data_IF_491042071684
#
_entry.id   IF_491042071684
#
_cell.length_a   1.000
_cell.length_b   1.000
_cell.length_c   1.000
_cell.angle_alpha   90.00
_cell.angle_beta   90.00
_cell.angle_gamma   90.00
#
_symmetry.space_group_name_H-M   'P 1'
#
loop_
_entity.id
_entity.type
_entity.pdbx_description
1 polymer ?
#
# COMPACT_ATOMS: atom_id res chain seq x y z
N UNK A 1 2.47 1.10 52.91
CA UNK A 1 2.41 2.33 51.91
C UNK A 1 3.71 1.47 51.43
N UNK A 2 3.79 1.68 50.04
CA UNK A 2 5.06 1.44 48.76
C UNK A 2 4.45 0.31 47.59
N UNK A 3 3.02 0.53 47.29
CA UNK A 3 2.57 -0.17 46.21
C UNK A 3 1.57 0.33 45.16
N UNK A 4 1.85 2.21 45.01
CA UNK A 4 1.24 2.91 44.31
C UNK A 4 1.97 3.82 43.30
N UNK A 5 3.49 3.36 43.04
CA UNK A 5 4.59 4.24 42.24
C UNK A 5 5.45 3.52 41.26
N UNK A 6 4.69 1.99 41.08
CA UNK A 6 5.50 1.61 39.96
C UNK A 6 4.62 0.57 38.48
N UNK A 7 3.32 1.68 38.42
CA UNK A 7 2.65 1.16 37.17
C UNK A 7 2.30 2.51 36.01
N UNK A 8 3.32 3.81 36.54
CA UNK A 8 3.00 4.87 35.19
C UNK A 8 4.04 5.15 34.60
N UNK A 9 5.39 3.59 34.23
CA UNK A 9 6.15 3.93 33.32
C UNK A 9 6.02 3.16 32.00
N UNK A 10 4.97 2.17 32.01
CA UNK A 10 4.86 0.95 30.94
C UNK A 10 3.39 1.82 30.00
N UNK A 11 3.64 2.98 29.97
CA UNK A 11 2.27 3.22 28.91
C UNK A 11 2.92 3.94 28.15
N UNK A 12 4.35 4.31 27.69
CA UNK A 12 4.87 5.58 26.94
C UNK A 12 5.65 4.66 25.68
N UNK A 13 5.95 3.53 25.64
CA UNK A 13 6.44 2.78 24.38
C UNK A 13 5.76 2.39 23.07
N UNK A 14 4.29 2.56 23.44
CA UNK A 14 3.42 2.04 22.40
C UNK A 14 3.53 3.19 20.67
N UNK A 15 3.79 4.21 20.94
CA UNK A 15 3.63 5.37 19.51
C UNK A 15 4.87 4.78 18.47
N UNK A 16 5.46 4.30 18.43
CA UNK A 16 5.99 4.06 17.43
C UNK A 16 6.26 3.08 15.92
N UNK A 17 4.70 1.99 16.20
CA UNK A 17 4.16 1.54 15.25
C UNK A 17 3.34 2.39 14.69
N UNK A 18 3.91 3.45 13.59
CA UNK A 18 3.40 4.03 12.57
C UNK A 18 3.32 2.77 11.15
N UNK A 19 2.31 1.96 11.53
CA UNK A 19 2.09 0.86 10.60
C UNK A 19 2.16 1.34 8.84
N UNK A 20 3.01 1.08 8.08
CA UNK A 20 2.73 1.40 6.75
C UNK A 20 1.54 1.42 6.17
N UNK A 21 0.64 2.30 6.18
CA UNK A 21 -0.94 2.21 5.93
C UNK A 21 -1.83 3.08 5.32
N UNK A 22 -3.14 2.71 4.54
CA UNK A 22 -3.62 3.76 3.95
C UNK A 22 -4.10 4.73 5.32
N UNK A 23 -4.64 4.24 6.47
CA UNK A 23 -4.78 5.23 7.41
C UNK A 23 -3.89 6.09 8.13
N UNK A 24 -2.69 5.42 8.10
CA UNK A 24 -1.28 6.59 8.49
C UNK A 24 -1.37 7.50 7.50
N UNK A 25 -1.14 7.47 5.98
CA UNK A 25 -1.04 8.02 4.71
C UNK A 25 -2.21 9.10 4.98
N UNK A 26 -3.38 8.80 5.48
CA UNK A 26 -4.58 9.79 5.94
C UNK A 26 -4.43 10.88 6.79
N UNK A 27 -3.71 10.11 7.82
CA UNK A 27 -3.80 10.97 9.06
C UNK A 27 -2.30 11.93 8.77
N UNK A 28 -1.41 12.04 8.04
CA UNK A 28 -0.50 12.67 7.52
C UNK A 28 -0.93 13.50 6.76
N UNK A 29 -2.13 13.44 5.90
CA UNK A 29 -2.46 14.14 4.85
C UNK A 29 -3.67 15.32 5.92
N UNK A 30 -4.22 14.79 6.91
CA UNK A 30 -5.13 16.24 7.74
C UNK A 30 -4.37 16.96 8.06
N UNK A 31 -3.25 17.02 8.00
CA UNK A 31 -2.28 17.98 8.81
C UNK A 31 -2.60 19.15 8.06
N UNK A 32 -2.71 19.06 6.65
CA UNK A 32 -2.67 20.01 5.85
C UNK A 32 -3.96 20.60 5.43
N UNK A 33 -5.34 20.00 5.96
CA UNK A 33 -6.34 20.55 5.40
C UNK A 33 -6.25 21.85 6.55
N UNK A 34 -7.06 22.98 6.04
CA UNK A 34 -6.78 24.38 6.19
C UNK A 34 -5.72 24.88 6.51
N UNK A 35 -5.15 24.30 5.62
CA UNK A 35 -3.66 25.27 5.65
C UNK A 35 -3.58 25.71 4.30
N UNK A 36 -2.60 26.67 4.53
CA UNK A 36 -2.06 27.32 2.82
C UNK A 36 -1.20 26.19 2.08
N UNK A 37 -1.41 26.60 0.74
CA UNK A 37 -1.53 25.84 -0.43
C UNK A 37 0.64 25.78 -0.24
N UNK A 38 0.86 26.75 0.06
CA UNK A 38 2.22 27.26 0.01
C UNK A 38 2.85 25.99 1.23
N UNK A 39 2.49 25.52 2.03
CA UNK A 39 3.23 24.63 2.94
C UNK A 39 3.62 22.94 2.42
N UNK A 40 2.28 23.04 1.50
CA UNK A 40 2.40 21.64 0.61
C UNK A 40 2.62 22.02 -0.42
N UNK A 41 3.36 23.40 -1.31
CA UNK A 41 4.04 23.40 -2.08
C UNK A 41 5.81 22.96 -1.61
N UNK A 42 5.84 23.66 -0.39
CA UNK A 42 7.11 23.49 0.18
C UNK A 42 7.64 21.97 0.12
N UNK A 43 6.99 21.31 1.23
CA UNK A 43 6.54 19.87 1.69
C UNK A 43 7.34 18.90 0.17
N UNK A 44 6.42 18.85 -1.06
CA UNK A 44 5.97 18.46 -1.57
C UNK A 44 5.81 18.67 -3.49
N UNK A 45 6.32 19.95 -3.16
CA UNK A 45 6.68 20.43 -4.81
C UNK A 45 5.71 21.02 -5.37
N UNK A 46 5.76 21.23 -6.87
CA UNK A 46 4.53 21.26 -7.84
C UNK A 46 3.83 20.36 -8.06
N UNK A 47 2.18 20.29 -8.11
CA UNK A 47 1.45 19.10 -8.42
C UNK A 47 1.62 18.67 -9.64
N UNK A 48 1.48 17.31 -9.99
CA UNK A 48 1.36 16.96 -11.18
C UNK A 48 0.95 17.41 -12.24
N UNK A 49 -0.65 17.98 -11.60
CA UNK A 49 -1.84 18.50 -12.67
C UNK A 49 -2.24 19.68 -11.61
N UNK A 50 -2.48 20.55 -12.17
CA UNK A 50 -4.10 21.26 -11.51
C UNK A 50 -4.98 21.80 -12.65
N UNK A 51 -6.58 21.44 -11.80
CA UNK A 51 -7.78 21.58 -12.81
C UNK A 51 -8.16 22.94 -11.89
N UNK A 52 -8.81 23.83 -12.76
CA UNK A 52 -9.58 24.96 -12.20
C UNK A 52 -10.99 24.43 -12.38
N UNK A 53 -12.20 24.34 -11.45
CA UNK A 53 -13.29 24.29 -11.22
C UNK A 53 -14.24 24.91 -11.28
N UNK A 54 -15.75 25.18 -11.80
CA UNK A 54 -16.43 26.15 -12.82
C UNK A 54 -16.84 27.14 -11.14
N UNK A 55 -16.90 26.87 -10.07
CA UNK A 55 -16.38 27.25 -8.92
C UNK A 55 -15.46 28.16 -8.37
N UNK A 56 -14.65 28.47 -9.01
CA UNK A 56 -12.92 29.00 -9.07
C UNK A 56 -12.18 28.26 -8.17
N UNK A 57 -12.22 27.29 -7.58
CA UNK A 57 -11.51 25.99 -7.00
C UNK A 57 -10.56 25.40 -7.51
N UNK A 58 -9.89 24.49 -7.00
CA UNK A 58 -8.84 23.90 -8.20
C UNK A 58 -8.60 22.79 -7.29
N UNK A 59 -8.18 22.03 -8.17
CA UNK A 59 -8.06 20.56 -7.70
C UNK A 59 -6.68 20.28 -8.03
N UNK A 60 -5.07 20.26 -6.92
CA UNK A 60 -4.24 19.77 -7.27
C UNK A 60 -3.80 18.08 -7.36
N UNK A 61 -3.45 17.73 -8.38
CA UNK A 61 -3.10 16.49 -8.31
C UNK A 61 -1.46 16.39 -8.34
N UNK A 62 -1.49 15.39 -7.35
CA UNK A 62 0.44 15.21 -7.08
C UNK A 62 0.02 13.06 -7.53
N UNK A 63 0.93 12.62 -8.71
CA UNK A 63 1.14 11.59 -8.56
C UNK A 63 2.36 11.21 -8.34
N UNK A 64 2.09 9.66 -7.91
CA UNK A 64 3.99 8.70 -7.11
C UNK A 64 3.59 7.39 -7.62
N UNK A 65 4.60 7.00 -8.53
CA UNK A 65 4.91 5.78 -8.28
C UNK A 65 5.74 5.16 -8.24
N UNK A 66 5.91 3.55 -7.72
CA UNK A 66 7.19 3.04 -7.90
C UNK A 66 7.51 1.59 -7.99
N UNK A 67 8.58 1.40 -9.08
CA UNK A 67 8.53 0.21 -9.55
C UNK A 67 8.96 -1.23 -8.61
N UNK A 68 8.51 -2.22 -8.75
CA UNK A 68 8.82 -3.32 -7.70
C UNK A 68 8.42 -4.62 -8.92
N UNK A 69 10.11 -5.08 -9.02
CA UNK A 69 10.63 -5.69 -9.16
C UNK A 69 10.28 -7.28 -8.74
N UNK A 70 9.72 -8.17 -9.04
CA UNK A 70 9.59 -9.58 -8.60
C UNK A 70 9.77 -10.56 -9.94
N UNK A 71 10.05 -11.51 -9.34
CA UNK A 71 10.04 -12.85 -10.05
C UNK A 71 11.79 -13.36 -10.56
N UNK A 72 11.59 -14.06 -11.42
CA UNK A 72 13.45 -14.49 -11.55
C UNK A 72 13.95 -15.94 -10.77
N UNK A 73 12.73 -16.90 -9.94
CA UNK A 73 13.47 -18.05 -9.00
C UNK A 73 12.75 -18.91 -9.52
N UNK A 74 12.93 -20.01 -9.19
CA UNK A 74 12.28 -21.27 -9.36
C UNK A 74 11.31 -21.43 -7.91
N UNK A 75 9.77 -22.27 -8.09
CA UNK A 75 8.83 -22.12 -7.19
C UNK A 75 8.31 -23.55 -7.41
N UNK A 76 8.09 -24.00 -6.11
CA UNK A 76 7.14 -25.31 -6.00
C UNK A 76 5.96 -25.25 -5.90
N UNK A 77 5.29 -25.71 -6.94
CA UNK A 77 3.77 -25.82 -7.73
C UNK A 77 3.28 -26.65 -7.21
N UNK A 78 2.41 -27.06 -6.92
CA UNK A 78 1.53 -28.37 -5.67
C UNK A 78 0.29 -28.24 -7.14
N UNK A 79 0.33 -29.98 -7.69
CA UNK A 79 -0.71 -29.91 -8.51
C UNK A 79 -1.13 -31.58 -7.83
N UNK A 80 -2.97 -31.45 -8.33
CA UNK A 80 -3.83 -32.58 -7.60
C UNK A 80 -3.74 -33.22 -9.21
N UNK A 81 -3.41 -34.33 -9.07
CA UNK A 81 -3.08 -34.79 -10.11
C UNK A 81 -3.84 -36.31 -9.78
N UNK A 82 -4.33 -37.64 -11.04
CA UNK A 82 -4.27 -38.52 -10.88
C UNK A 82 -3.89 -39.89 -11.72
N UNK A 83 -3.33 -40.89 -11.43
CA UNK A 83 -2.76 -41.95 -12.46
C UNK A 83 -3.53 -43.31 -12.09
N UNK A 84 -3.42 -44.13 -13.40
CA UNK A 84 -4.39 -45.36 -13.29
C UNK A 84 -2.63 -46.13 -13.14
N UNK A 85 -3.10 -47.12 -12.47
CA UNK A 85 -2.34 -48.30 -11.70
C UNK A 85 -3.36 -49.29 -11.86
N UNK A 86 -1.79 -50.25 -12.79
CA UNK A 86 -2.52 -51.62 -12.94
C UNK A 86 -2.35 -52.45 -11.27
N UNK A 87 -3.22 -52.96 -10.75
CA UNK A 87 -3.14 -54.37 -9.45
C UNK A 87 -2.34 -55.40 -10.22
N UNK A 88 -2.00 -56.07 -9.38
CA UNK A 88 -1.48 -57.95 -9.69
C UNK A 88 -2.51 -58.45 -10.40
N UNK A 89 -3.67 -57.86 -9.76
CA UNK A 89 -4.65 -58.79 -10.20
C UNK A 89 -5.59 -58.44 -11.74
N UNK A 90 -5.10 -57.70 -12.35
CA UNK A 90 -5.04 -56.96 -13.23
C UNK A 90 -6.20 -56.17 -13.73
N UNK A 91 -6.64 -56.04 -12.75
CA UNK A 91 -7.90 -54.45 -12.51
C UNK A 91 -6.83 -53.15 -12.28
N UNK A 92 -7.29 -52.00 -13.17
CA UNK A 92 -7.01 -50.81 -12.69
C UNK A 92 -7.57 -49.92 -11.83
N UNK A 93 -7.02 -49.79 -10.62
CA UNK A 93 -6.82 -48.45 -9.67
C UNK A 93 -6.29 -47.23 -10.38
N UNK A 94 -7.28 -46.05 -10.08
CA UNK A 94 -7.45 -44.58 -10.57
C UNK A 94 -6.70 -44.02 -8.62
N UNK A 95 -5.30 -43.57 -8.55
CA UNK A 95 -4.93 -43.17 -7.44
C UNK A 95 -4.86 -41.33 -7.41
N UNK A 96 -5.36 -40.66 -7.06
CA UNK A 96 -5.48 -39.26 -6.75
C UNK A 96 -4.00 -38.95 -5.53
N UNK A 97 -2.99 -38.06 -6.16
CA UNK A 97 -1.90 -37.34 -5.05
C UNK A 97 -1.70 -36.07 -5.97
N UNK A 98 -0.99 -35.80 -4.90
CA UNK A 98 -0.12 -33.97 -4.84
C UNK A 98 1.14 -33.98 -5.95
N UNK A 99 1.15 -33.85 -7.11
CA UNK A 99 2.47 -33.70 -7.19
C UNK A 99 3.69 -32.06 -7.23
N UNK A 100 4.62 -32.47 -6.50
CA UNK A 100 5.29 -30.97 -5.87
C UNK A 100 6.04 -30.59 -7.48
N UNK A 101 5.99 -29.48 -8.48
CA UNK A 101 6.93 -29.61 -9.22
C UNK A 101 7.31 -28.05 -9.26
N UNK A 102 8.64 -28.28 -10.19
CA UNK A 102 9.38 -26.80 -9.83
C UNK A 102 9.00 -26.31 -11.35
N UNK A 103 8.67 -24.74 -11.16
CA UNK A 103 8.43 -24.01 -12.30
C UNK A 103 9.33 -22.98 -12.01
N UNK A 104 9.73 -22.23 -13.38
CA UNK A 104 10.06 -21.19 -13.34
C UNK A 104 9.29 -20.23 -13.34
N UNK A 105 9.38 -18.98 -12.70
CA UNK A 105 8.51 -17.72 -12.47
C UNK A 105 9.19 -16.45 -13.10
N UNK A 106 8.95 -16.14 -14.00
CA UNK A 106 9.76 -14.95 -15.21
C UNK A 106 9.60 -13.94 -14.42
N UNK A 107 11.00 -12.97 -14.75
CA UNK A 107 10.65 -11.53 -13.75
C UNK A 107 9.22 -10.86 -14.51
N UNK A 108 9.43 -9.96 -13.65
CA UNK A 108 8.04 -9.04 -13.88
C UNK A 108 8.00 -7.88 -12.72
N UNK A 109 7.59 -6.58 -13.34
CA UNK A 109 7.85 -5.47 -12.56
C UNK A 109 5.58 -5.25 -12.01
N UNK A 110 5.81 -5.42 -10.99
CA UNK A 110 4.09 -4.67 -10.12
C UNK A 110 4.87 -2.87 -9.86
N UNK A 111 3.99 -2.14 -10.20
CA UNK A 111 3.59 -0.82 -10.11
C UNK A 111 2.98 -0.65 -8.61
N UNK A 112 3.52 0.48 -7.91
CA UNK A 112 2.87 0.81 -6.51
C UNK A 112 2.58 2.49 -7.17
N UNK A 113 1.32 2.74 -6.95
CA UNK A 113 1.05 3.90 -7.31
C UNK A 113 0.02 4.56 -6.60
N UNK A 114 0.48 6.05 -5.98
CA UNK A 114 -0.31 6.60 -5.27
C UNK A 114 -1.04 8.12 -6.50
N UNK A 115 -2.21 8.15 -6.10
CA UNK A 115 -2.76 9.74 -6.56
C UNK A 115 -3.02 10.13 -5.57
N UNK A 116 -2.57 11.60 -5.20
CA UNK A 116 -3.63 12.32 -3.90
C UNK A 116 -4.07 13.61 -4.46
N UNK A 117 -5.09 14.00 -4.38
CA UNK A 117 -6.02 15.27 -4.93
C UNK A 117 -6.33 16.23 -3.25
N UNK A 118 -6.11 17.52 -3.90
CA UNK A 118 -6.40 18.37 -2.57
C UNK A 118 -7.44 19.34 -3.31
N UNK A 119 -8.45 19.81 -2.63
CA UNK A 119 -9.40 20.92 -3.43
C UNK A 119 -8.10 21.96 -2.93
N UNK A 120 -8.64 23.03 -3.91
CA UNK A 120 -8.13 24.02 -3.18
C UNK A 120 -8.67 25.26 -3.33
N UNK A 121 -9.23 26.33 -2.40
CA UNK A 121 -9.77 27.74 -2.49
C UNK A 121 -9.37 28.40 -3.64
N UNK A 122 -9.72 29.73 -3.27
CA UNK A 122 -9.57 30.76 -4.40
C UNK A 122 -8.80 31.88 -3.43
N UNK A 123 -8.80 31.50 -1.49
CA UNK A 123 -7.71 32.29 -0.93
C UNK A 123 -6.60 31.22 -0.82
N UNK A 124 -5.88 30.15 -1.56
CA UNK A 124 -4.96 29.05 -1.24
C UNK A 124 -5.04 28.51 -0.44
N UNK A 125 -5.97 28.26 0.15
CA UNK A 125 -6.46 27.14 1.55
C UNK A 125 -6.71 25.61 1.37
N UNK A 126 -6.22 24.49 1.44
CA UNK A 126 -6.78 23.68 1.08
C UNK A 126 -8.00 23.29 2.22
N UNK A 127 -9.07 22.44 1.17
CA UNK A 127 -10.26 22.29 1.75
C UNK A 127 -10.65 20.98 1.64
N UNK A 128 -10.41 20.46 1.16
CA UNK A 128 -10.38 18.72 1.32
C UNK A 128 -9.04 17.95 0.44
N UNK A 129 -8.80 16.83 1.05
CA UNK A 129 -8.20 15.94 -0.04
C UNK A 129 -8.61 14.83 0.03
N UNK A 130 -8.32 13.91 -1.03
CA UNK A 130 -8.31 12.34 -1.24
C UNK A 130 -7.03 11.58 -1.91
N UNK A 131 -7.36 10.26 -2.10
CA UNK A 131 -6.27 9.56 -2.47
C UNK A 131 -6.72 8.24 -2.86
N UNK A 132 -6.02 7.70 -3.96
CA UNK A 132 -6.36 6.26 -4.18
C UNK A 132 -5.26 5.34 -4.76
N UNK A 133 -4.81 4.21 -4.60
CA UNK A 133 -3.90 3.40 -4.97
C UNK A 133 -3.22 2.43 -4.57
N UNK A 134 -2.61 1.71 -4.72
CA UNK A 134 -2.09 0.52 -3.92
C UNK A 134 -1.02 1.16 -3.25
N UNK A 135 -0.81 2.47 -3.46
CA UNK A 135 1.16 2.71 -2.88
C UNK A 135 0.67 4.21 -1.90
N UNK A 136 -0.46 4.39 -1.09
CA UNK A 136 -0.57 5.33 -0.45
C UNK A 136 -0.33 5.46 0.93
N UNK A 137 1.40 4.93 1.33
CA UNK A 137 1.46 4.53 2.19
C UNK A 137 2.12 5.79 3.16
N UNK A 138 2.27 6.09 4.72
CA UNK A 138 3.13 6.86 5.12
C UNK A 138 4.38 7.20 4.75
N UNK A 139 5.07 5.77 4.92
CA UNK A 139 6.49 6.10 4.52
C UNK A 139 7.17 5.79 3.15
N UNK A 140 6.90 6.28 2.33
CA UNK A 140 6.87 5.88 0.41
C UNK A 140 6.77 7.57 0.06
N UNK A 141 6.20 8.21 0.54
CA UNK A 141 5.89 9.38 -0.23
C UNK A 141 6.41 10.61 0.69
N UNK A 142 6.88 10.36 2.10
CA UNK A 142 7.95 11.56 2.49
C UNK A 142 6.98 12.08 3.82
N UNK A 143 7.15 11.15 5.02
CA UNK A 143 8.43 12.26 5.91
C UNK A 143 9.36 11.43 6.22
#
# INVERSE_FOLDING_TARGET
MKLKLMCLSFLAITSLAACETAEGYRKQLTQYQGQSTQQLLNEWGKPSTVNKLEDGREIWIYKASKDLPRGGYFDHRYYRTSAKFETDNGKTQTRRFVEARKVWVPRYILKSVCSTQFIVEDSNVIEEFSFRGNGCLANEWGV
#
